data_IF_758288189659
#
_entry.id   IF_758288189659
#
_cell.length_a   1.000
_cell.length_b   1.000
_cell.length_c   1.000
_cell.angle_alpha   90.00
_cell.angle_beta   90.00
_cell.angle_gamma   90.00
#
_symmetry.space_group_name_H-M   'P 1'
#
loop_
_entity.id
_entity.type
_entity.pdbx_description
1 polymer ?
#
# COMPACT_ATOMS: atom_id res chain seq x y z
N UNK A 1 23.46 -19.87 -27.97
CA UNK A 1 22.68 -21.45 -27.81
C UNK A 1 21.30 -20.90 -27.43
N UNK A 2 20.71 -20.76 -28.33
CA UNK A 2 19.25 -20.41 -28.19
C UNK A 2 18.10 -21.04 -27.36
N UNK A 3 17.21 -20.09 -26.48
CA UNK A 3 16.40 -21.32 -25.95
C UNK A 3 15.51 -22.10 -26.80
N UNK A 4 14.83 -22.86 -25.59
CA UNK A 4 14.35 -23.96 -25.75
C UNK A 4 13.08 -23.86 -25.36
N UNK A 5 12.22 -23.37 -26.19
CA UNK A 5 10.63 -22.98 -25.63
C UNK A 5 9.69 -24.34 -26.11
N UNK A 6 10.01 -25.15 -26.68
CA UNK A 6 9.36 -26.37 -26.82
C UNK A 6 10.07 -27.48 -25.41
N UNK A 7 10.80 -27.35 -24.68
CA UNK A 7 11.17 -27.98 -23.56
C UNK A 7 11.66 -29.70 -24.59
N UNK A 8 11.98 -29.73 -25.58
CA UNK A 8 12.50 -31.07 -25.61
C UNK A 8 13.91 -31.57 -25.36
N UNK A 9 14.19 -32.77 -24.94
CA UNK A 9 15.32 -33.36 -25.13
C UNK A 9 16.77 -33.51 -26.06
N UNK A 10 17.85 -33.32 -25.63
CA UNK A 10 19.04 -32.97 -26.24
C UNK A 10 18.71 -34.21 -27.49
N UNK A 11 18.46 -35.00 -27.31
CA UNK A 11 18.46 -36.75 -28.18
C UNK A 11 17.28 -36.21 -29.13
N UNK A 12 16.14 -35.62 -28.94
CA UNK A 12 15.01 -35.55 -29.30
C UNK A 12 15.24 -34.37 -30.55
N UNK A 13 16.22 -33.00 -30.33
CA UNK A 13 17.12 -32.27 -30.61
C UNK A 13 17.88 -32.49 -31.60
N UNK A 14 18.82 -33.66 -31.52
CA UNK A 14 20.18 -33.61 -32.06
C UNK A 14 19.53 -34.58 -33.64
N UNK A 15 17.73 -35.10 -33.24
CA UNK A 15 16.93 -35.96 -34.45
C UNK A 15 16.73 -35.20 -35.52
N UNK A 16 16.86 -33.98 -35.34
CA UNK A 16 16.42 -32.63 -36.48
C UNK A 16 17.58 -32.13 -36.91
N UNK A 17 18.64 -32.56 -37.15
CA UNK A 17 19.69 -32.07 -38.09
C UNK A 17 20.18 -33.30 -38.62
N UNK A 18 20.54 -32.18 -39.83
CA UNK A 18 20.59 -33.41 -41.17
C UNK A 18 21.95 -32.94 -41.83
N UNK A 19 22.83 -32.12 -40.84
CA UNK A 19 24.21 -32.38 -41.49
C UNK A 19 25.31 -33.24 -40.94
N UNK A 20 25.09 -34.32 -41.47
CA UNK A 20 26.44 -35.79 -41.02
C UNK A 20 26.12 -36.07 -39.53
N UNK A 21 26.87 -36.76 -39.38
CA UNK A 21 26.77 -37.47 -37.95
C UNK A 21 28.26 -36.73 -36.81
N UNK A 22 28.70 -36.32 -37.83
CA UNK A 22 29.81 -35.24 -36.70
C UNK A 22 29.26 -33.69 -36.31
N UNK A 23 28.26 -33.68 -36.79
CA UNK A 23 27.57 -32.33 -36.24
C UNK A 23 26.54 -32.68 -35.15
N UNK A 24 25.93 -33.87 -35.11
CA UNK A 24 24.97 -34.39 -34.17
C UNK A 24 25.59 -34.98 -33.03
N UNK A 25 26.48 -35.27 -32.96
CA UNK A 25 27.58 -35.63 -32.02
C UNK A 25 28.33 -34.40 -31.15
N UNK A 26 28.78 -33.29 -31.77
CA UNK A 26 29.21 -32.18 -31.20
C UNK A 26 27.59 -31.59 -30.58
N UNK A 27 26.40 -31.36 -31.47
CA UNK A 27 25.30 -30.81 -30.77
C UNK A 27 24.95 -31.60 -29.31
N UNK A 28 24.92 -32.57 -29.55
CA UNK A 28 24.77 -33.70 -28.36
C UNK A 28 25.81 -33.45 -27.12
N UNK A 29 26.69 -33.26 -27.36
CA UNK A 29 27.91 -32.76 -26.44
C UNK A 29 27.73 -31.52 -25.78
N UNK A 30 27.59 -30.66 -26.57
CA UNK A 30 27.13 -29.13 -25.79
C UNK A 30 25.95 -28.82 -25.87
N UNK A 31 24.85 -29.72 -25.81
CA UNK A 31 23.31 -29.65 -25.15
C UNK A 31 23.28 -30.03 -24.20
N UNK A 32 23.99 -31.23 -23.55
CA UNK A 32 24.36 -32.16 -22.62
C UNK A 32 24.96 -31.40 -21.13
N UNK A 33 25.97 -30.72 -21.59
CA UNK A 33 26.92 -29.89 -20.94
C UNK A 33 26.03 -28.76 -20.48
N UNK A 34 24.91 -27.67 -21.64
CA UNK A 34 24.45 -26.85 -20.79
C UNK A 34 23.51 -27.12 -20.10
N UNK A 35 22.56 -28.35 -20.27
CA UNK A 35 21.32 -28.48 -19.47
C UNK A 35 22.14 -28.73 -18.31
N UNK A 36 23.22 -29.54 -18.02
CA UNK A 36 24.10 -30.04 -16.54
C UNK A 36 24.13 -28.36 -16.00
N UNK A 37 24.25 -27.49 -17.01
CA UNK A 37 24.96 -25.90 -16.02
C UNK A 37 23.32 -25.59 -15.66
N UNK A 38 22.41 -25.60 -16.31
CA UNK A 38 21.42 -25.11 -16.13
C UNK A 38 20.01 -25.91 -14.96
N UNK A 39 20.51 -27.02 -14.86
CA UNK A 39 19.96 -27.84 -14.09
C UNK A 39 20.72 -27.46 -12.57
N UNK A 40 21.79 -27.37 -12.27
CA UNK A 40 22.20 -26.80 -11.05
C UNK A 40 21.77 -25.51 -10.74
N UNK A 41 21.49 -24.35 -11.80
CA UNK A 41 20.99 -23.02 -11.84
C UNK A 41 20.11 -22.87 -10.90
N UNK A 42 18.89 -24.01 -11.56
CA UNK A 42 17.68 -24.32 -10.91
C UNK A 42 17.44 -24.70 -10.02
N UNK A 43 18.50 -25.66 -9.20
CA UNK A 43 18.45 -26.49 -8.09
C UNK A 43 19.03 -25.14 -7.47
N UNK A 44 19.78 -24.08 -7.69
CA UNK A 44 20.25 -23.10 -6.64
C UNK A 44 19.15 -22.35 -6.54
N UNK A 45 18.39 -21.98 -7.41
CA UNK A 45 16.82 -21.13 -7.49
C UNK A 45 15.73 -21.44 -6.77
N UNK A 46 15.54 -23.00 -7.04
CA UNK A 46 14.46 -23.74 -6.06
C UNK A 46 15.48 -23.85 -4.72
N UNK A 47 16.13 -23.73 -4.09
CA UNK A 47 16.61 -23.86 -2.62
C UNK A 47 16.68 -22.55 -2.17
N UNK A 48 16.14 -21.55 -3.03
CA UNK A 48 16.00 -20.25 -2.55
C UNK A 48 14.97 -20.24 -2.09
N UNK A 49 13.82 -20.08 -2.87
CA UNK A 49 11.80 -20.77 -2.58
C UNK A 49 11.86 -21.71 -1.33
N UNK A 50 12.55 -22.60 -1.65
CA UNK A 50 12.16 -23.79 -0.03
C UNK A 50 12.50 -22.87 1.23
N UNK A 51 13.14 -22.11 0.91
CA UNK A 51 13.92 -21.35 2.45
C UNK A 51 12.86 -19.98 2.89
N UNK A 52 11.75 -19.60 1.85
CA UNK A 52 11.48 -18.42 2.29
C UNK A 52 10.03 -18.36 2.95
N UNK A 53 10.18 -18.91 3.55
CA UNK A 53 8.97 -18.52 4.90
C UNK A 53 9.14 -16.50 5.40
N UNK A 54 8.97 -16.19 3.87
CA UNK A 54 8.65 -14.50 3.93
C UNK A 54 8.34 -14.14 5.11
N UNK A 55 8.52 -14.26 6.46
CA UNK A 55 7.02 -13.71 7.50
C UNK A 55 7.99 -12.26 8.17
N UNK A 56 9.94 -13.10 8.25
CA UNK A 56 10.56 -12.14 8.95
C UNK A 56 11.16 -10.68 8.60
N UNK A 57 10.69 -10.45 7.75
CA UNK A 57 10.95 -9.24 6.37
C UNK A 57 9.92 -8.13 6.53
N UNK A 58 8.77 -8.44 7.28
CA UNK A 58 7.91 -7.59 7.60
C UNK A 58 7.15 -7.31 8.89
N UNK A 59 7.11 -5.81 9.23
CA UNK A 59 6.45 -5.58 10.94
C UNK A 59 5.39 -6.40 11.40
N UNK A 60 5.47 -7.29 12.04
CA UNK A 60 4.19 -8.32 12.91
C UNK A 60 3.32 -6.80 12.85
N UNK A 61 1.81 -7.42 12.79
CA UNK A 61 0.54 -6.89 12.38
C UNK A 61 0.31 -5.95 14.24
N UNK A 62 0.93 -6.28 14.84
CA UNK A 62 0.47 -5.85 16.27
C UNK A 62 1.40 -3.90 16.70
N UNK A 63 2.31 -4.20 15.79
CA UNK A 63 2.94 -3.11 15.71
C UNK A 63 2.80 -1.65 14.54
N UNK A 64 1.35 -2.57 14.14
CA UNK A 64 0.43 -1.72 13.08
C UNK A 64 -1.06 -0.72 13.51
N UNK A 65 -1.00 0.46 13.77
CA UNK A 65 -1.58 0.88 14.29
C UNK A 65 -2.32 1.81 13.46
N UNK A 66 -3.66 1.08 13.12
CA UNK A 66 -4.29 1.60 11.68
C UNK A 66 -5.23 2.79 12.02
N UNK A 67 -5.53 3.68 11.25
CA UNK A 67 -5.54 5.10 10.83
C UNK A 67 -7.36 4.83 10.87
N UNK A 68 -8.14 4.87 11.73
CA UNK A 68 -9.58 5.06 11.84
C UNK A 68 -10.39 6.60 12.17
N UNK A 69 -9.70 7.73 12.91
CA UNK A 69 -10.26 8.90 12.95
C UNK A 69 -10.30 9.62 11.51
N UNK A 70 -11.45 10.06 11.03
CA UNK A 70 -11.61 10.66 10.08
C UNK A 70 -12.57 11.55 9.53
N UNK A 71 -12.39 12.43 10.86
CA UNK A 71 -13.92 13.39 10.79
C UNK A 71 -13.72 14.56 9.57
N UNK A 72 -15.14 15.05 8.99
CA UNK A 72 -15.45 15.98 8.17
C UNK A 72 -14.06 17.20 8.91
N UNK A 73 -14.73 17.73 10.06
CA UNK A 73 -14.55 18.65 10.83
C UNK A 73 -14.01 18.16 12.32
N UNK A 74 -13.27 18.72 12.84
CA UNK A 74 -12.75 19.35 14.16
C UNK A 74 -12.59 20.27 14.72
N UNK A 75 -12.01 20.49 16.41
CA UNK A 75 -11.90 21.21 17.12
C UNK A 75 -12.50 22.73 16.89
N UNK A 76 -14.04 22.04 16.71
CA UNK A 76 -15.41 22.96 17.50
C UNK A 76 -15.12 23.25 19.11
N UNK A 77 -14.18 24.39 18.94
CA UNK A 77 -13.98 24.92 20.59
C UNK A 77 -14.41 26.00 21.14
N UNK A 78 -14.90 26.55 21.68
CA UNK A 78 -15.27 28.34 22.09
C UNK A 78 -13.94 28.35 23.51
N UNK A 79 -13.41 29.18 23.31
CA UNK A 79 -12.08 29.75 24.13
C UNK A 79 -12.19 31.20 24.59
N UNK A 80 -12.30 31.41 25.49
CA UNK A 80 -11.75 32.79 26.39
C UNK A 80 -10.22 33.24 26.32
N UNK A 81 -10.20 34.25 26.00
CA UNK A 81 -8.17 35.10 25.82
C UNK A 81 -8.75 35.71 27.29
N UNK A 82 -8.35 35.18 28.30
CA UNK A 82 -8.22 35.76 29.30
C UNK A 82 -6.70 36.44 30.09
N UNK A 83 -5.78 36.05 29.51
CA UNK A 83 -4.29 36.43 29.64
C UNK A 83 -3.87 38.12 29.10
N UNK A 84 -3.60 38.52 30.57
CA UNK A 84 -2.79 39.89 30.54
C UNK A 84 -2.32 40.33 29.23
N UNK A 85 -2.88 41.34 28.61
CA UNK A 85 -2.52 41.91 27.13
C UNK A 85 -0.83 42.37 27.40
N UNK A 86 -0.45 41.90 26.41
CA UNK A 86 1.06 42.41 26.16
C UNK A 86 1.20 43.84 25.84
N UNK A 87 2.13 44.84 25.58
CA UNK A 87 2.39 46.02 25.52
C UNK A 87 1.95 46.71 24.36
N UNK A 88 1.40 45.23 23.94
CA UNK A 88 0.71 46.21 22.25
C UNK A 88 -0.48 45.96 22.27
N UNK A 89 -1.45 45.53 23.29
CA UNK A 89 -2.71 45.44 23.54
C UNK A 89 -3.16 44.15 23.63
N UNK A 90 -2.45 43.08 23.31
CA UNK A 90 -2.58 41.75 22.65
C UNK A 90 -2.52 40.67 23.16
N UNK A 91 -3.06 40.16 24.24
CA UNK A 91 -3.71 38.58 24.83
C UNK A 91 -3.73 37.60 23.66
N UNK A 92 -2.44 36.82 24.27
CA UNK A 92 -2.46 35.29 23.28
C UNK A 92 -2.55 34.36 24.36
N UNK A 93 -2.88 33.36 23.65
CA UNK A 93 -3.22 31.65 24.53
C UNK A 93 -2.94 30.97 23.17
N UNK A 94 -2.39 30.07 24.12
CA UNK A 94 -1.29 29.15 22.92
C UNK A 94 -2.55 27.45 23.39
N UNK A 95 -2.79 26.90 22.42
CA UNK A 95 -3.62 25.32 22.32
C UNK A 95 -3.01 24.49 21.98
N UNK A 96 -2.70 23.56 22.76
CA UNK A 96 -2.56 22.13 22.11
C UNK A 96 -3.02 20.96 21.71
N UNK A 97 -3.27 20.19 20.56
CA UNK A 97 -4.10 19.50 20.29
C UNK A 97 -3.91 18.40 19.82
N UNK A 98 -4.41 17.28 19.10
CA UNK A 98 -3.72 16.28 18.43
C UNK A 98 -4.28 16.10 16.85
N UNK A 99 -3.61 16.31 16.21
CA UNK A 99 -4.04 16.00 14.68
C UNK A 99 -4.87 14.96 14.89
N UNK A 100 -5.98 14.81 13.29
CA UNK A 100 -6.57 13.61 13.36
C UNK A 100 -5.88 12.89 11.88
N UNK A 101 -6.42 11.43 11.73
CA UNK A 101 -5.63 10.66 10.81
C UNK A 101 -6.02 11.10 9.71
N UNK A 102 -6.67 12.23 8.88
CA UNK A 102 -6.10 12.58 7.50
C UNK A 102 -5.40 12.76 7.25
N UNK A 103 -4.66 12.82 6.29
CA UNK A 103 -3.37 13.06 5.51
C UNK A 103 -4.30 14.17 4.36
N UNK A 104 -4.37 15.24 4.83
CA UNK A 104 -5.05 16.55 4.59
C UNK A 104 -4.83 17.24 4.93
N UNK A 105 -4.52 18.40 3.85
CA UNK A 105 -4.67 19.80 4.68
C UNK A 105 -5.70 20.81 5.54
N UNK A 106 -5.79 21.06 7.02
CA UNK A 106 -6.66 21.07 7.88
C UNK A 106 -6.83 22.86 7.66
N UNK A 107 -7.70 23.57 7.51
CA UNK A 107 -7.93 25.02 7.51
C UNK A 107 -8.47 25.44 8.75
N UNK A 108 -8.07 25.96 9.85
CA UNK A 108 -8.33 26.43 10.65
C UNK A 108 -8.98 28.05 11.00
N UNK A 109 -10.23 27.89 11.53
CA UNK A 109 -11.00 29.37 11.35
C UNK A 109 -11.08 29.90 12.91
N UNK A 110 -10.89 31.18 12.98
CA UNK A 110 -11.20 31.87 14.28
C UNK A 110 -12.26 32.72 13.93
N UNK A 111 -12.83 32.58 14.97
CA UNK A 111 -14.02 34.22 15.21
C UNK A 111 -13.80 34.52 16.76
N UNK A 112 -13.44 36.05 16.58
CA UNK A 112 -13.65 36.42 18.04
C UNK A 112 -14.84 37.03 18.31
N UNK A 113 -15.41 37.08 19.32
CA UNK A 113 -16.35 38.00 19.76
C UNK A 113 -16.09 38.86 20.85
N UNK A 114 -16.61 40.13 21.17
CA UNK A 114 -15.98 40.89 22.48
C UNK A 114 -17.16 42.04 22.12
N UNK A 115 -17.53 42.80 23.38
CA UNK A 115 -18.41 43.46 23.81
C UNK A 115 -18.19 44.62 23.34
N UNK A 116 -16.66 44.65 23.28
CA UNK A 116 -15.95 46.72 23.07
C UNK A 116 -15.65 46.40 21.92
N UNK A 117 -15.31 45.65 21.26
CA UNK A 117 -15.01 45.43 19.56
C UNK A 117 -15.50 44.75 18.18
N UNK A 118 -16.62 43.95 18.90
CA UNK A 118 -17.79 43.51 17.94
C UNK A 118 -17.33 42.42 18.03
N UNK A 119 -17.45 42.15 16.31
CA UNK A 119 -17.24 40.74 15.89
C UNK A 119 -15.44 40.53 14.75
N UNK A 120 -14.83 39.83 14.98
CA UNK A 120 -13.46 39.61 14.36
C UNK A 120 -13.52 38.44 13.82
N UNK A 121 -13.60 37.95 12.27
CA UNK A 121 -13.01 36.93 12.04
C UNK A 121 -11.58 36.82 10.71
N UNK A 122 -10.70 35.87 11.89
CA UNK A 122 -9.50 35.66 11.71
C UNK A 122 -9.64 35.19 10.29
N UNK A 123 -7.82 35.31 9.25
CA UNK A 123 -8.23 34.57 8.13
C UNK A 123 -7.46 33.20 8.48
N UNK A 124 -7.70 32.39 7.79
CA UNK A 124 -7.46 30.82 7.90
C UNK A 124 -6.22 30.25 7.78
N UNK A 125 -5.99 29.69 8.77
CA UNK A 125 -4.87 28.85 8.97
C UNK A 125 -4.60 27.90 8.73
N UNK A 126 -3.56 27.01 7.77
CA UNK A 126 -3.58 26.07 7.33
C UNK A 126 -2.83 24.87 7.53
N UNK A 127 -3.09 23.79 8.42
CA UNK A 127 -2.14 22.49 8.85
C UNK A 127 -2.45 21.53 7.82
N UNK A 128 -1.22 21.27 7.28
CA UNK A 128 -0.42 20.11 6.37
C UNK A 128 0.02 19.11 7.10
N UNK A 129 -1.39 17.86 6.53
CA UNK A 129 -0.74 16.77 7.42
C UNK A 129 0.28 15.68 6.74
N UNK A 130 0.89 15.02 6.35
CA UNK A 130 1.17 14.55 5.10
C UNK A 130 2.04 13.09 5.83
N UNK A 131 2.51 12.37 5.00
CA UNK A 131 3.01 11.10 5.54
C UNK A 131 4.02 10.57 4.20
N UNK A 132 5.33 10.10 4.64
CA UNK A 132 5.58 9.59 2.79
C UNK A 132 5.29 8.62 2.10
N UNK A 133 4.58 7.68 3.33
CA UNK A 133 4.33 6.52 2.29
C UNK A 133 2.75 5.95 3.30
N UNK A 134 1.61 5.99 2.32
CA UNK A 134 0.46 5.88 3.13
C UNK A 134 -0.97 5.50 2.18
N UNK A 135 -1.91 4.69 2.45
CA UNK A 135 -2.87 4.03 1.71
C UNK A 135 -4.13 4.32 1.78
N UNK A 136 -4.58 5.22 1.37
CA UNK A 136 -5.78 6.24 0.44
C UNK A 136 -6.96 5.03 -0.36
N UNK A 137 -8.31 4.82 0.78
CA UNK A 137 -8.63 4.21 0.34
C UNK A 137 -10.10 5.01 -0.11
N UNK A 138 -10.54 4.43 -1.71
CA UNK A 138 -11.77 5.46 -2.98
C UNK A 138 -12.49 4.27 -2.24
N UNK A 139 -13.58 4.42 -1.63
CA UNK A 139 -14.75 3.84 -1.18
C UNK A 139 -16.16 4.58 -1.48
N UNK A 140 -17.34 4.15 -1.94
CA UNK A 140 -18.23 4.70 -2.63
C UNK A 140 -18.88 5.18 -1.41
N UNK A 141 -20.24 5.87 -1.41
CA UNK A 141 -20.90 6.42 -0.84
C UNK A 141 -21.76 5.67 0.52
N UNK A 142 -22.15 4.54 -0.75
CA UNK A 142 -22.66 3.54 -0.30
C UNK A 142 -23.08 2.16 -1.47
N UNK A 143 -23.49 1.28 -0.86
CA UNK A 143 -23.18 -0.38 -1.55
C UNK A 143 -24.64 -0.61 -1.41
N UNK A 144 -25.19 -1.47 -2.24
CA UNK A 144 -26.36 -2.58 -1.79
C UNK A 144 -25.29 -3.60 -1.72
N UNK A 145 -26.70 -3.90 -0.91
CA UNK A 145 -25.71 -5.57 0.10
C UNK A 145 -26.28 -7.03 -1.29
N UNK A 146 -25.41 -7.29 -0.88
CA UNK A 146 -25.22 -8.67 -1.89
C UNK A 146 -25.05 -8.18 -3.52
N UNK A 147 -24.68 -6.90 -3.76
CA UNK A 147 -23.74 -6.21 -4.78
C UNK A 147 -22.28 -6.70 -4.99
N UNK A 148 -21.55 -6.91 -6.09
CA UNK A 148 -20.43 -7.21 -5.92
C UNK A 148 -19.37 -5.69 -6.48
N UNK A 149 -18.79 -5.17 -5.39
CA UNK A 149 -18.18 -3.93 -5.27
C UNK A 149 -16.59 -3.91 -5.84
N UNK A 150 -16.13 -3.17 -6.39
CA UNK A 150 -14.18 -2.89 -6.31
C UNK A 150 -13.76 -2.24 -5.71
N UNK A 151 -13.54 -1.69 -4.28
CA UNK A 151 -12.49 -0.97 -3.15
C UNK A 151 -11.60 -0.70 -3.81
N UNK A 152 -11.12 0.57 -4.60
CA UNK A 152 -9.81 0.52 -4.48
C UNK A 152 -8.98 1.19 -3.63
N UNK A 153 -7.73 0.27 -2.90
CA UNK A 153 -6.55 0.99 -2.35
C UNK A 153 -5.36 1.97 -3.17
N UNK A 154 -5.35 2.85 -2.96
CA UNK A 154 -4.39 3.54 -3.72
C UNK A 154 -3.40 3.68 -2.80
N UNK A 155 -1.81 3.20 -3.01
CA UNK A 155 -0.87 3.06 -2.38
C UNK A 155 0.20 4.25 -2.93
N UNK A 156 0.28 4.77 -2.46
CA UNK A 156 1.01 6.55 -2.80
C UNK A 156 2.47 6.29 -1.70
N UNK A 157 3.83 6.73 -2.82
CA UNK A 157 5.08 6.52 -2.15
C UNK A 157 5.78 7.58 -2.83
N UNK A 158 5.68 8.88 -1.29
CA UNK A 158 5.98 9.85 -1.86
C UNK A 158 8.08 9.89 -1.45
N UNK A 159 7.94 9.02 -0.68
CA UNK A 159 10.03 8.54 -0.96
C UNK A 159 10.42 8.55 -1.89
N UNK A 160 11.78 9.14 -1.86
CA UNK A 160 12.95 8.86 -3.21
C UNK A 160 13.14 7.52 -3.69
N UNK A 161 12.96 6.78 -2.62
CA UNK A 161 13.67 5.38 -2.60
C UNK A 161 12.36 4.38 -3.24
N UNK A 162 12.52 3.27 -4.76
CA UNK A 162 11.47 2.32 -4.56
C UNK A 162 11.67 1.41 -3.02
N UNK A 163 10.10 1.08 -3.19
CA UNK A 163 9.70 0.29 -1.65
C UNK A 163 9.05 -0.82 -1.92
N UNK A 164 9.26 -2.03 -0.64
CA UNK A 164 8.75 -3.21 -1.46
C UNK A 164 7.62 -3.39 -0.02
N UNK A 165 6.45 -3.65 -0.73
CA UNK A 165 4.90 -3.63 0.16
C UNK A 165 4.67 -5.24 0.17
N UNK A 166 3.38 -4.93 1.48
CA UNK A 166 2.80 -6.44 1.35
C UNK A 166 1.47 -5.47 2.10
N UNK A 167 0.45 -5.97 1.12
CA UNK A 167 -1.01 -5.15 1.44
C UNK A 167 -1.54 -6.16 1.46
N UNK A 168 -2.71 -6.16 2.77
CA UNK A 168 -2.96 -7.52 3.50
C UNK A 168 -4.86 -6.52 3.78
N UNK A 169 -5.82 -7.76 2.97
CA UNK A 169 -6.91 -7.66 3.20
C UNK A 169 -8.01 -8.32 4.70
N UNK A 170 -8.17 -7.13 5.74
CA UNK A 170 -8.39 -8.13 6.66
C UNK A 170 -9.60 -8.80 6.70
N UNK A 171 -10.00 -10.02 7.33
CA UNK A 171 -11.16 -10.74 7.39
C UNK A 171 -11.99 -9.75 8.61
N UNK A 172 -13.33 -9.90 7.22
CA UNK A 172 -14.57 -9.54 8.31
C UNK A 172 -15.94 -10.09 8.01
N UNK A 173 -16.79 -10.93 9.15
CA UNK A 173 -17.33 -11.47 8.81
C UNK A 173 -18.79 -11.32 8.33
N UNK A 174 -18.99 -9.57 8.63
CA UNK A 174 -20.30 -8.84 7.22
C UNK A 174 -20.15 -9.13 5.89
N UNK A 175 -18.87 -9.35 5.51
CA UNK A 175 -18.16 -9.27 4.04
C UNK A 175 -17.64 -10.78 3.55
N UNK A 176 -18.27 -10.48 2.33
CA UNK A 176 -17.71 -12.14 1.72
C UNK A 176 -16.39 -10.95 0.67
N UNK A 177 -14.90 -11.64 1.38
CA UNK A 177 -13.94 -11.52 0.26
C UNK A 177 -13.08 -12.19 -0.08
N UNK A 178 -12.13 -11.87 -0.07
CA UNK A 178 -10.58 -12.59 -0.78
C UNK A 178 -10.41 -13.74 0.69
N UNK A 179 -10.26 -12.79 1.16
CA UNK A 179 -9.73 -13.30 2.93
C UNK A 179 -10.72 -14.26 3.89
N UNK A 180 -10.14 -15.00 4.48
CA UNK A 180 -10.97 -15.90 4.68
C UNK A 180 -10.78 -16.18 6.54
N UNK A 181 -11.11 -16.32 7.21
CA UNK A 181 -10.77 -16.76 8.65
C UNK A 181 -9.38 -16.69 9.08
N UNK A 182 -8.97 -17.94 8.38
CA UNK A 182 -7.49 -18.18 8.73
C UNK A 182 -6.43 -17.98 7.89
N UNK A 183 -7.21 -17.22 6.49
CA UNK A 183 -6.01 -17.15 5.61
C UNK A 183 -6.42 -15.86 5.01
N UNK A 184 -5.77 -14.25 5.86
CA UNK A 184 -5.92 -13.23 4.63
C UNK A 184 -5.12 -13.17 3.69
N UNK A 185 -6.09 -12.68 2.37
CA UNK A 185 -5.48 -12.05 1.29
C UNK A 185 -4.51 -10.99 1.72
N UNK A 186 -3.40 -11.51 0.90
CA UNK A 186 -1.50 -10.72 0.97
C UNK A 186 -1.63 -10.82 -0.85
N UNK A 187 -0.66 -9.37 -0.79
CA UNK A 187 -0.63 -9.28 -1.96
C UNK A 187 0.87 -7.93 -1.76
N UNK A 188 1.96 -8.72 -2.66
CA UNK A 188 3.32 -8.23 -2.56
C UNK A 188 3.68 -7.52 -3.86
N UNK A 189 4.45 -5.98 -3.81
CA UNK A 189 4.63 -5.72 -4.83
C UNK A 189 5.52 -4.56 -4.73
N UNK A 190 6.71 -3.68 -5.92
CA UNK A 190 7.06 -2.57 -5.40
C UNK A 190 6.40 -1.30 -5.63
N UNK A 191 6.38 -0.20 -5.52
CA UNK A 191 6.06 0.40 -5.92
C UNK A 191 7.50 1.50 -5.87
N UNK A 192 7.40 2.05 -7.34
CA UNK A 192 8.16 2.73 -7.61
C UNK A 192 8.79 4.37 -7.05
N UNK A 193 10.20 4.68 -6.36
CA UNK A 193 9.95 6.51 -6.19
C UNK A 193 9.23 6.92 -6.70
N UNK A 194 8.41 7.81 -5.95
CA UNK A 194 7.84 9.21 -6.22
C UNK A 194 6.22 8.75 -7.25
N UNK A 195 6.06 7.33 -6.85
CA UNK A 195 5.02 7.17 -7.35
C UNK A 195 3.39 6.49 -6.43
N UNK A 196 2.95 6.10 -7.59
CA UNK A 196 1.65 5.25 -6.43
C UNK A 196 0.96 4.11 -7.65
N UNK A 197 0.20 3.30 -6.75
CA UNK A 197 -0.13 2.04 -7.30
C UNK A 197 -1.71 1.58 -6.70
N UNK A 198 -2.66 1.52 -7.79
CA UNK A 198 -3.79 0.99 -7.24
C UNK A 198 -3.93 -0.69 -6.85
N UNK A 199 -4.41 -0.94 -5.79
CA UNK A 199 -4.98 -2.57 -4.94
C UNK A 199 -6.33 -2.47 -5.29
N UNK A 200 -7.01 -3.10 -6.46
CA UNK A 200 -8.30 -3.60 -6.31
C UNK A 200 -8.86 -4.37 -5.27
N UNK A 201 -9.61 -4.35 -3.87
CA UNK A 201 -10.30 -5.39 -3.86
C UNK A 201 -11.29 -5.57 -4.10
N UNK A 202 -12.04 -6.90 -4.30
CA UNK A 202 -13.67 -7.35 -4.99
C UNK A 202 -13.98 -7.39 -3.47
N UNK A 203 -15.14 -6.94 -2.95
CA UNK A 203 -15.68 -7.13 -2.03
C UNK A 203 -16.98 -7.69 -1.98
N UNK A 204 -18.02 -8.52 -1.69
CA UNK A 204 -19.26 -7.96 -1.30
C UNK A 204 -19.96 -8.34 -0.07
N UNK A 205 -20.79 -7.14 0.84
CA UNK A 205 -21.62 -6.98 1.67
C UNK A 205 -22.32 -7.90 2.39
N UNK A 206 -22.37 -8.91 3.08
CA UNK A 206 -23.72 -9.29 3.44
C UNK A 206 -24.71 -8.80 4.08
N UNK A 207 -24.24 -8.20 5.27
CA UNK A 207 -25.03 -7.43 5.95
C UNK A 207 -25.76 -5.73 6.09
N UNK A 208 -26.74 -5.23 6.17
CA UNK A 208 -27.09 -4.22 6.32
C UNK A 208 -26.11 -3.38 7.42
N UNK A 209 -25.33 -2.27 6.73
CA UNK A 209 -24.69 -1.36 8.22
C UNK A 209 -25.05 -0.05 7.73
N UNK A 210 -23.90 0.68 8.66
CA UNK A 210 -23.34 1.81 8.36
C UNK A 210 -21.87 1.44 7.86
#
# INVERSE_FOLDING_TARGET
MHENPMGYSCERRAGYIQEGDACKVAFLECCNYIKGIRDESVRETELLLARSDFEDEFFGDENIISRSDFPESWLWLTENLNAPPNSQGISSKIMSFYLRDSITTWEVLAVSISPTEGICVAEPYEITVMKDFFIDLRVPYSVVKNEQVEIRAVLYNYANNDIYVRVELLYNPAFCSASTETQRYREQFTIPALSSRAVPFVIVPLQQGL
#
